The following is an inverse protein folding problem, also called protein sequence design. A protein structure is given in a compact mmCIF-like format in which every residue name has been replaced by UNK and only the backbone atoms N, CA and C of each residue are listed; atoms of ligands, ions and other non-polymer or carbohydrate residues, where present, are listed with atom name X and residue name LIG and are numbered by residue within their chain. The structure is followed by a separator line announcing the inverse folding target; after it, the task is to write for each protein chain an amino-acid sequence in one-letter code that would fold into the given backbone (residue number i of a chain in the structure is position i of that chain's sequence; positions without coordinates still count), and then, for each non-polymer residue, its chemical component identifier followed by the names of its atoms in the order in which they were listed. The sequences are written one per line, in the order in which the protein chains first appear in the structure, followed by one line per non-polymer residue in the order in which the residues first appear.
data_IF_747971410974
#
_entry.id   IF_747971410974
#
_cell.length_a   1.000
_cell.length_b   1.000
_cell.length_c   1.000
_cell.angle_alpha   90.00
_cell.angle_beta   90.00
_cell.angle_gamma   90.00
#
_symmetry.space_group_name_H-M   'P 1'
#
loop_
_entity.id
_entity.type
_entity.pdbx_description
1 polymer ?
#
# COMPACT_ATOMS: atom_id res chain seq x y z
N UNK A 1 17.73 20.16 -2.37
CA UNK A 1 17.31 18.08 -1.67
C UNK A 1 15.91 18.36 -2.07
N UNK A 2 15.14 17.68 -2.33
CA UNK A 2 13.30 17.77 -2.09
C UNK A 2 13.14 16.47 -1.17
N UNK A 3 12.55 16.64 -0.70
CA UNK A 3 11.93 15.48 0.51
C UNK A 3 10.02 15.67 0.49
N UNK A 4 9.68 14.28 1.04
CA UNK A 4 8.36 14.22 0.93
C UNK A 4 7.23 14.71 1.82
N UNK A 5 6.65 15.30 2.04
CA UNK A 5 5.75 16.03 3.03
C UNK A 5 5.41 14.50 3.40
N UNK A 6 5.74 14.26 5.08
CA UNK A 6 5.18 12.98 5.85
C UNK A 6 3.78 13.09 5.87
N UNK A 7 3.13 14.36 5.65
CA UNK A 7 1.80 13.66 6.20
C UNK A 7 0.88 14.11 4.81
N UNK A 8 1.76 13.44 3.69
CA UNK A 8 1.04 13.11 2.19
C UNK A 8 0.28 11.62 2.51
N UNK A 9 -0.47 11.72 2.34
CA UNK A 9 -1.32 10.70 2.29
C UNK A 9 -1.03 9.49 0.69
N UNK A 10 -0.76 8.37 1.08
CA UNK A 10 -0.20 7.45 -0.24
C UNK A 10 -1.01 6.14 -0.06
N UNK A 11 -1.74 5.91 -0.97
CA UNK A 11 -2.52 4.68 -0.74
C UNK A 11 -2.05 3.87 -2.13
N UNK A 12 -1.67 2.79 -1.66
CA UNK A 12 -1.31 1.19 -2.57
C UNK A 12 -2.26 0.74 -2.61
N UNK A 13 -2.33 -0.10 -4.07
CA UNK A 13 -3.51 -0.32 -4.43
C UNK A 13 -3.15 -2.29 -4.89
N UNK A 14 -3.07 -3.17 -4.64
CA UNK A 14 -3.84 -4.61 -4.60
C UNK A 14 -3.92 -4.41 -6.06
N UNK A 15 -3.49 -4.11 -7.27
CA UNK A 15 -4.01 -4.81 -9.19
C UNK A 15 -4.32 -5.92 -8.87
N UNK A 16 -5.83 -5.39 -9.43
CA UNK A 16 -6.42 -6.97 -9.73
C UNK A 16 -6.18 -7.16 -11.31
N UNK A 17 -5.95 -8.74 -11.62
CA UNK A 17 -5.82 -9.09 -13.47
C UNK A 17 -7.35 -8.04 -13.85
N UNK A 18 -8.28 -8.13 -13.26
CA UNK A 18 -9.32 -7.82 -14.53
C UNK A 18 -9.75 -5.75 -14.46
N UNK A 19 -8.73 -5.17 -13.85
CA UNK A 19 -8.76 -4.09 -14.47
C UNK A 19 -7.36 -4.07 -16.03
N UNK A 20 -8.33 -5.24 -16.92
CA UNK A 20 -7.44 -4.83 -18.10
C UNK A 20 -5.84 -5.00 -18.15
N UNK A 21 -5.13 -5.93 -17.34
CA UNK A 21 -3.82 -6.12 -17.23
C UNK A 21 -3.89 -7.72 -16.68
N UNK A 22 -4.19 -8.86 -17.34
CA UNK A 22 -4.24 -10.13 -17.09
C UNK A 22 -3.18 -10.92 -16.71
N UNK A 23 -1.82 -10.17 -17.09
CA UNK A 23 -0.33 -10.49 -16.82
C UNK A 23 0.09 -10.42 -15.51
N UNK A 24 -0.25 -9.28 -14.95
CA UNK A 24 -0.04 -8.88 -13.41
C UNK A 24 -0.52 -9.79 -12.22
N UNK A 25 -0.25 -10.78 -11.84
CA UNK A 25 -0.23 -11.22 -10.76
C UNK A 25 -0.85 -10.31 -8.89
N UNK A 26 -2.41 -10.50 -8.70
CA UNK A 26 -2.15 -10.09 -7.60
C UNK A 26 -1.80 -10.10 -6.47
N UNK A 27 -1.00 -9.09 -6.21
CA UNK A 27 0.34 -9.27 -4.52
C UNK A 27 -0.75 -10.31 -3.54
N UNK A 28 0.09 -10.59 -2.87
CA UNK A 28 -0.42 -11.34 -1.33
C UNK A 28 -0.58 -10.70 -0.46
N UNK A 29 -1.63 -10.98 0.87
CA UNK A 29 -1.70 -9.87 1.74
C UNK A 29 -0.17 -9.39 2.47
N UNK A 30 0.74 -10.63 2.45
CA UNK A 30 2.06 -10.60 3.35
C UNK A 30 3.13 -9.28 2.60
N UNK A 31 3.19 -9.40 0.89
CA UNK A 31 3.39 -8.48 -0.09
C UNK A 31 3.02 -6.89 -0.20
N UNK A 32 1.60 -7.01 0.51
CA UNK A 32 1.14 -5.70 1.18
C UNK A 32 1.14 -4.91 1.95
N UNK A 33 1.38 -5.85 2.89
CA UNK A 33 1.76 -5.29 4.21
C UNK A 33 3.42 -4.56 4.24
N UNK A 34 4.13 -6.07 3.27
CA UNK A 34 5.58 -5.13 3.19
C UNK A 34 5.47 -3.82 2.47
N UNK A 35 4.95 -3.58 1.29
CA UNK A 35 4.71 -2.63 0.59
C UNK A 35 4.78 -1.05 1.75
N UNK A 36 3.25 -1.34 2.69
CA UNK A 36 2.70 -0.59 4.21
C UNK A 36 3.89 -0.16 4.75
N UNK A 37 4.65 -1.37 4.95
CA UNK A 37 6.14 -0.96 6.15
C UNK A 37 7.24 0.02 5.46
N UNK A 38 7.79 -0.71 3.80
CA UNK A 38 8.92 -0.20 2.90
C UNK A 38 8.16 1.95 3.41
N UNK A 39 6.92 2.11 2.79
CA UNK A 39 6.43 3.13 2.44
C UNK A 39 6.86 4.17 4.22
N UNK A 40 5.79 3.55 4.92
CA UNK A 40 6.24 4.21 6.11
C UNK A 40 7.89 4.37 6.92
N UNK A 41 8.61 3.67 6.79
CA UNK A 41 9.98 3.94 6.52
C UNK A 41 10.76 4.70 6.08
N UNK A 42 10.08 5.28 4.60
CA UNK A 42 10.71 6.09 4.09
C UNK A 42 10.37 7.63 4.53
N UNK A 43 9.63 7.72 5.57
CA UNK A 43 9.09 9.16 6.10
C UNK A 43 7.26 9.44 6.03
N UNK A 44 6.28 8.94 5.53
CA UNK A 44 5.49 8.53 5.45
C UNK A 44 4.36 8.58 6.45
N UNK A 45 3.70 9.24 7.08
CA UNK A 45 3.01 8.98 7.88
C UNK A 45 1.67 8.22 8.04
N UNK A 46 1.10 8.67 6.59
CA UNK A 46 -0.21 7.83 6.36
C UNK A 46 -0.34 7.77 5.13
N UNK A 47 0.04 6.02 5.24
CA UNK A 47 0.04 4.99 4.43
C UNK A 47 -1.57 3.93 4.46
N UNK A 48 -1.99 3.65 3.49
CA UNK A 48 -3.03 2.88 3.38
C UNK A 48 -2.83 1.92 2.22
N UNK A 49 -2.94 0.66 2.07
CA UNK A 49 -3.02 -0.50 1.29
C UNK A 49 -3.87 -1.16 1.19
N UNK A 50 -4.58 -1.58 -0.22
CA UNK A 50 -5.66 -2.36 -0.58
C UNK A 50 -4.93 -3.65 -0.39
N UNK A 51 -5.79 -4.57 0.33
CA UNK A 51 -5.14 -6.23 0.14
C UNK A 51 -6.63 -7.07 -0.37
N UNK A 52 -6.22 -8.49 -0.25
CA UNK A 52 -6.91 -9.42 -0.61
C UNK A 52 -7.76 -9.52 0.80
N UNK A 53 -7.53 -9.25 2.04
CA UNK A 53 -7.97 -9.20 2.94
C UNK A 53 -8.65 -8.11 3.70
N UNK A 54 -9.16 -6.79 2.93
CA UNK A 54 -9.57 -5.73 3.50
C UNK A 54 -8.31 -4.95 3.11
N UNK A 55 -8.22 -3.65 3.80
CA UNK A 55 -7.41 -2.38 3.82
C UNK A 55 -6.60 -1.97 4.94
N UNK A 56 -5.17 -1.95 4.84
CA UNK A 56 -4.41 -1.50 5.87
C UNK A 56 -4.52 -0.38 6.37
N UNK A 57 -4.90 0.16 7.23
CA UNK A 57 -4.97 1.83 7.85
C UNK A 57 -3.43 2.12 7.99
N UNK A 58 -3.65 3.49 8.21
CA UNK A 58 -2.49 4.44 8.90
C UNK A 58 -1.48 3.45 9.09
N UNK A 59 -1.87 3.32 10.44
CA UNK A 59 -0.83 2.19 11.53
C UNK A 59 -0.79 1.21 11.15
N UNK A 60 -0.94 0.31 10.25
CA UNK A 60 -0.62 -0.82 9.81
C UNK A 60 -2.20 -1.78 10.59
N UNK A 61 -3.11 -1.25 10.74
CA UNK A 61 -4.13 -1.84 11.45
C UNK A 61 -5.01 -1.95 10.05
N UNK A 62 -5.90 -3.72 10.41
CA UNK A 62 -6.97 -4.32 9.17
C UNK A 62 -7.99 -3.83 9.29
N UNK A 63 -8.76 -2.62 8.05
CA UNK A 63 -9.68 -2.12 8.58
C UNK A 63 -10.61 -3.26 7.41
#
# INVERSE_FOLDING_TARGET
IAELDPWVQVCALDYRPEYQRMDLVRPSFGEMLQVHRVLRNSGLESVICQTSRGRIGPSGELL
#
